data_IF_385005994768
#
_entry.id   IF_385005994768
#
_cell.length_a   1.000
_cell.length_b   1.000
_cell.length_c   1.000
_cell.angle_alpha   90.00
_cell.angle_beta   90.00
_cell.angle_gamma   90.00
#
_symmetry.space_group_name_H-M   'P 1'
#
loop_
_entity.id
_entity.type
_entity.pdbx_description
1 polymer ?
#
# COMPACT_ATOMS: atom_id res chain seq x y z
N UNK A 1 5.91 -24.18 10.46
CA UNK A 1 6.67 -23.14 10.76
C UNK A 1 7.67 -22.03 10.38
N UNK A 2 7.53 -20.69 10.22
CA UNK A 2 8.49 -20.11 10.06
C UNK A 2 10.07 -20.13 11.17
N UNK A 3 11.04 -19.69 10.79
CA UNK A 3 12.25 -19.58 11.76
C UNK A 3 12.56 -18.50 12.19
N UNK A 4 13.25 -18.19 13.44
CA UNK A 4 13.47 -17.11 13.85
C UNK A 4 14.60 -15.96 11.97
N UNK A 5 15.37 -17.09 12.12
CA UNK A 5 16.07 -16.13 10.92
C UNK A 5 15.20 -15.50 9.25
N UNK A 6 14.50 -16.32 9.37
CA UNK A 6 13.42 -16.00 8.38
C UNK A 6 12.73 -14.87 8.43
N UNK A 7 12.63 -14.42 9.81
CA UNK A 7 12.06 -12.81 10.59
C UNK A 7 12.85 -12.12 10.98
N UNK A 8 14.27 -12.09 10.69
CA UNK A 8 15.43 -11.28 11.14
C UNK A 8 15.25 -9.41 10.75
N UNK A 9 14.40 -9.67 9.27
CA UNK A 9 14.26 -8.38 9.14
C UNK A 9 13.06 -7.57 9.96
N UNK A 10 12.18 -8.19 10.71
CA UNK A 10 10.91 -7.28 11.14
C UNK A 10 11.45 -7.44 12.56
N UNK A 11 11.22 -6.25 12.92
CA UNK A 11 12.09 -5.68 14.45
C UNK A 11 10.80 -5.10 14.87
N UNK A 12 9.33 -4.79 14.38
CA UNK A 12 8.47 -4.62 15.05
C UNK A 12 7.50 -4.89 15.86
N UNK A 13 7.94 -6.38 15.96
CA UNK A 13 6.96 -7.58 16.12
C UNK A 13 7.64 -7.86 17.17
N UNK A 14 6.87 -7.47 18.48
CA UNK A 14 7.81 -8.01 20.17
C UNK A 14 6.72 -6.74 21.13
N UNK A 15 7.73 -7.05 21.94
CA UNK A 15 7.08 -6.35 23.72
C UNK A 15 7.63 -4.69 23.48
N UNK A 16 7.81 -4.50 22.63
CA UNK A 16 7.71 -2.95 22.74
C UNK A 16 7.13 -1.96 22.71
N UNK A 17 7.01 -0.93 23.44
CA UNK A 17 5.85 -0.15 23.08
C UNK A 17 6.22 0.70 21.86
N UNK A 18 4.88 0.50 21.17
CA UNK A 18 4.73 0.84 19.66
C UNK A 18 5.26 2.28 19.61
N UNK A 19 5.96 3.00 18.73
CA UNK A 19 5.94 4.56 18.68
C UNK A 19 5.46 5.12 17.02
N UNK A 20 4.24 5.45 17.17
CA UNK A 20 3.39 6.28 15.85
C UNK A 20 4.47 7.35 15.57
N UNK A 21 4.76 7.27 14.09
CA UNK A 21 4.83 8.26 13.51
C UNK A 21 3.74 9.05 12.80
N UNK A 22 4.02 10.30 12.84
CA UNK A 22 2.73 11.27 12.60
C UNK A 22 2.56 11.97 11.05
N UNK A 23 4.22 11.86 10.93
CA UNK A 23 4.61 12.49 9.71
C UNK A 23 5.27 11.17 8.72
N UNK A 24 5.10 11.23 7.61
CA UNK A 24 5.14 10.39 5.84
C UNK A 24 6.63 9.74 6.76
N UNK A 25 6.33 8.23 6.80
CA UNK A 25 7.61 7.84 7.64
C UNK A 25 7.69 6.32 6.65
N UNK A 26 8.61 6.49 5.22
CA UNK A 26 8.30 4.94 4.32
C UNK A 26 9.27 4.28 5.19
N UNK A 27 10.21 4.48 5.70
CA UNK A 27 11.42 3.99 6.67
C UNK A 27 11.01 3.12 7.47
N UNK A 28 9.68 2.83 8.27
CA UNK A 28 9.03 1.77 9.09
C UNK A 28 8.71 0.66 8.49
N UNK A 29 8.56 0.90 7.06
CA UNK A 29 8.02 -0.59 5.89
C UNK A 29 9.18 -2.01 5.87
N UNK A 30 8.40 -2.78 6.19
CA UNK A 30 9.09 -3.74 6.62
C UNK A 30 8.63 -5.25 5.94
N UNK A 31 10.04 -6.13 5.41
CA UNK A 31 9.57 -7.06 4.73
C UNK A 31 10.05 -8.60 5.33
N UNK A 32 9.78 -9.75 4.59
CA UNK A 32 10.00 -10.72 4.97
C UNK A 32 10.08 -11.73 3.84
N UNK A 33 10.82 -12.69 3.72
CA UNK A 33 11.19 -14.24 2.42
C UNK A 33 9.39 -14.36 2.71
N UNK A 34 9.08 -14.53 0.92
CA UNK A 34 7.99 -15.32 0.33
C UNK A 34 8.39 -16.93 0.36
N UNK A 35 8.09 -17.67 1.10
CA UNK A 35 7.86 -19.50 1.22
C UNK A 35 7.47 -19.87 -0.33
N UNK A 36 7.02 -18.99 -1.43
CA UNK A 36 6.01 -19.71 -2.38
C UNK A 36 6.61 -18.66 -3.44
N UNK A 37 7.62 -18.81 -4.12
CA UNK A 37 7.85 -17.41 -4.95
C UNK A 37 7.45 -17.60 -6.36
N UNK A 38 7.93 -19.27 -6.73
CA UNK A 38 6.71 -19.85 -7.62
C UNK A 38 5.29 -20.43 -8.02
N UNK A 39 4.05 -19.82 -6.75
CA UNK A 39 3.17 -19.49 -6.99
C UNK A 39 2.71 -18.49 -7.13
N UNK A 40 1.52 -18.16 -7.98
CA UNK A 40 1.17 -16.93 -8.26
C UNK A 40 -0.36 -17.25 -7.18
N UNK A 41 -0.15 -15.89 -6.40
CA UNK A 41 -1.01 -15.54 -5.49
C UNK A 41 -1.22 -14.32 -4.84
N UNK A 42 -2.56 -13.87 -4.76
CA UNK A 42 -3.24 -12.31 -4.15
C UNK A 42 -3.24 -12.38 -2.58
N UNK A 43 -2.93 -11.27 -2.59
CA UNK A 43 -2.23 -10.72 -0.78
C UNK A 43 -3.38 -9.51 -1.03
N UNK A 44 -4.19 -8.80 -0.39
CA UNK A 44 -5.35 -8.24 0.06
C UNK A 44 -4.88 -7.30 1.32
N UNK A 45 -4.90 -6.21 1.34
CA UNK A 45 -4.94 -5.05 2.07
C UNK A 45 -6.06 -4.38 2.57
N UNK A 46 -6.95 -4.32 3.13
CA UNK A 46 -8.04 -3.22 3.30
C UNK A 46 -7.65 -2.30 4.56
N UNK A 47 -7.39 -0.92 4.24
CA UNK A 47 -6.84 -0.43 5.42
C UNK A 47 -7.78 0.91 5.18
N UNK A 48 -8.68 0.94 6.36
CA UNK A 48 -10.31 1.71 6.41
C UNK A 48 -9.87 2.93 7.30
N UNK A 49 -8.56 3.02 7.52
CA UNK A 49 -8.78 4.05 8.88
C UNK A 49 -7.55 5.06 8.15
N UNK A 50 -7.50 5.14 7.06
CA UNK A 50 -6.42 6.09 5.94
C UNK A 50 -6.47 7.59 6.12
N UNK A 51 -5.99 8.41 7.03
CA UNK A 51 -6.34 10.08 7.23
C UNK A 51 -4.71 10.74 6.38
N UNK A 52 -5.16 11.74 5.74
CA UNK A 52 -3.95 12.31 5.31
C UNK A 52 -4.89 14.32 5.62
N UNK A 53 -3.58 15.35 5.24
CA UNK A 53 -4.05 16.04 5.28
C UNK A 53 -4.07 17.04 3.70
N UNK A 54 -5.40 17.96 3.27
CA UNK A 54 -4.91 18.59 2.17
C UNK A 54 -3.77 19.54 2.20
N UNK A 55 -3.00 19.23 0.52
CA UNK A 55 -1.81 20.30 1.03
C UNK A 55 -1.88 21.87 0.88
N UNK A 56 -3.34 22.56 0.43
CA UNK A 56 -3.55 23.48 0.58
C UNK A 56 -4.22 24.05 1.63
N UNK A 57 -5.63 22.99 1.95
CA UNK A 57 -6.33 24.17 3.19
C UNK A 57 -5.89 23.35 5.03
N UNK A 58 -5.17 22.46 4.59
CA UNK A 58 -4.71 21.44 5.86
C UNK A 58 -6.03 20.62 6.42
N UNK A 59 -7.19 20.74 5.63
CA UNK A 59 -8.50 19.78 6.12
C UNK A 59 -8.11 18.69 6.01
N UNK A 60 -8.39 17.99 6.99
CA UNK A 60 -8.18 16.39 7.20
C UNK A 60 -9.13 15.69 6.15
N UNK A 61 -8.36 14.31 5.48
CA UNK A 61 -8.82 13.66 4.50
C UNK A 61 -8.83 12.43 4.95
N UNK A 62 -10.22 11.59 4.66
CA UNK A 62 -10.57 9.85 4.74
C UNK A 62 -10.21 9.23 4.43
N UNK A 63 -9.86 7.71 4.39
CA UNK A 63 -10.10 7.06 2.78
C UNK A 63 -9.97 5.22 3.19
N UNK A 64 -10.41 4.71 2.78
CA UNK A 64 -10.36 3.02 2.91
C UNK A 64 -9.42 2.89 1.53
N UNK A 65 -7.93 2.50 2.12
CA UNK A 65 -6.94 2.07 1.28
C UNK A 65 -7.19 0.32 0.86
N UNK A 66 -7.27 0.25 -0.82
CA UNK A 66 -6.93 -1.16 -0.49
C UNK A 66 -6.14 -1.33 -1.41
N UNK A 67 -5.04 -2.66 -0.99
CA UNK A 67 -4.03 -3.01 -1.52
C UNK A 67 -4.13 -4.45 -1.93
N UNK A 68 -3.67 -4.59 -3.37
CA UNK A 68 -3.75 -6.48 -3.89
C UNK A 68 -2.30 -6.13 -4.45
N UNK A 69 -1.78 -7.37 -3.94
CA UNK A 69 -0.74 -7.88 -4.80
C UNK A 69 0.09 -9.08 -4.86
N UNK A 70 0.64 -9.54 -5.84
CA UNK A 70 1.29 -10.87 -6.58
C UNK A 70 2.72 -10.98 -5.79
N UNK A 71 3.09 -10.75 -4.50
CA UNK A 71 4.37 -11.14 -3.98
C UNK A 71 5.33 -11.98 -5.23
N UNK A 72 6.28 -11.60 -5.17
CA UNK A 72 7.78 -12.22 -5.64
C UNK A 72 8.32 -13.06 -4.66
N UNK A 73 9.28 -12.75 -4.07
CA UNK A 73 10.38 -12.87 -3.33
C UNK A 73 10.04 -12.26 -1.54
N UNK A 74 9.37 -11.55 -1.67
CA UNK A 74 9.12 -10.81 -0.33
C UNK A 74 7.61 -10.78 -0.79
N UNK A 75 7.15 -10.69 1.16
CA UNK A 75 5.91 -10.11 1.41
C UNK A 75 6.41 -8.96 2.70
N UNK A 76 5.07 -8.14 2.47
CA UNK A 76 5.27 -6.75 3.64
C UNK A 76 4.59 -7.48 4.87
N UNK A 77 5.41 -6.89 5.70
CA UNK A 77 4.81 -7.30 7.36
C UNK A 77 3.92 -6.07 7.94
N UNK A 78 2.70 -7.21 8.12
CA UNK A 78 1.34 -6.28 8.31
C UNK A 78 0.97 -5.18 9.79
N UNK A 79 2.07 -5.27 10.66
CA UNK A 79 1.95 -3.88 11.79
C UNK A 79 3.37 -2.82 11.05
N UNK A 80 4.25 -3.10 10.44
CA UNK A 80 4.96 -1.82 9.53
C UNK A 80 4.08 -1.63 8.54
N UNK A 81 3.49 -2.20 8.04
CA UNK A 81 2.43 -1.45 6.91
C UNK A 81 1.47 -0.17 7.66
N UNK A 82 0.64 -1.09 8.91
CA UNK A 82 0.01 -0.27 9.62
C UNK A 82 0.75 1.07 9.99
N UNK A 83 1.65 1.08 10.82
CA UNK A 83 2.22 2.02 10.98
C UNK A 83 2.65 2.89 10.25
N UNK A 84 3.46 2.98 8.63
CA UNK A 84 3.43 3.16 7.67
C UNK A 84 2.02 4.04 6.91
N UNK A 85 1.01 3.49 7.35
CA UNK A 85 -0.54 4.30 7.01
C UNK A 85 -0.96 5.50 8.22
N UNK A 86 -0.19 4.68 9.02
CA UNK A 86 -0.84 5.83 10.33
C UNK A 86 0.32 7.10 9.84
N UNK A 87 1.46 7.18 9.23
CA UNK A 87 2.25 8.40 9.28
C UNK A 87 1.55 9.08 8.44
N UNK A 88 0.81 8.78 7.72
CA UNK A 88 0.10 9.76 6.39
C UNK A 88 -0.77 10.77 7.36
N UNK A 89 -1.13 10.64 8.65
CA UNK A 89 -2.00 11.43 9.20
C UNK A 89 -2.15 13.27 9.18
N UNK A 90 -0.79 13.62 8.97
CA UNK A 90 -0.29 15.36 9.14
C UNK A 90 0.39 14.92 7.82
N UNK A 91 0.25 14.45 6.43
CA UNK A 91 1.26 14.69 5.48
C UNK A 91 -0.25 15.16 4.77
N UNK A 92 0.27 16.69 4.10
CA UNK A 92 -0.15 17.23 3.01
C UNK A 92 0.14 16.61 1.27
N UNK A 93 -1.26 16.12 1.25
CA UNK A 93 -0.70 15.97 -0.02
C UNK A 93 -1.81 15.40 -1.00
N UNK A 94 -2.32 15.53 -2.55
CA UNK A 94 -3.62 15.16 -3.34
C UNK A 94 -3.83 13.91 -2.68
N UNK A 95 -5.15 13.60 -3.15
CA UNK A 95 -5.63 11.89 -3.18
C UNK A 95 -4.55 10.91 -4.17
N UNK A 96 -4.46 11.38 -4.82
CA UNK A 96 -3.99 10.96 -6.25
C UNK A 96 -2.46 10.59 -5.84
N UNK A 97 -2.12 11.91 -5.33
CA UNK A 97 -0.11 11.79 -5.06
C UNK A 97 -0.47 10.74 -3.87
N UNK A 98 -1.05 10.48 -2.36
CA UNK A 98 -1.44 9.80 -2.01
C UNK A 98 -1.01 7.89 -2.25
N UNK A 99 -2.13 7.78 -3.02
CA UNK A 99 -2.29 6.53 -3.75
C UNK A 99 -0.78 6.34 -4.46
N UNK A 100 -0.45 7.01 -5.18
CA UNK A 100 1.00 6.82 -5.79
C UNK A 100 2.13 6.66 -5.01
N UNK A 101 2.26 7.37 -4.22
CA UNK A 101 3.17 7.21 -3.09
C UNK A 101 3.42 5.97 -2.57
N UNK A 102 1.97 5.38 -1.82
CA UNK A 102 1.34 4.16 -1.28
C UNK A 102 2.05 3.02 -2.33
N UNK A 103 1.82 3.08 -3.54
CA UNK A 103 2.44 1.74 -4.45
C UNK A 103 3.63 2.16 -4.91
N UNK A 104 4.47 3.19 -5.30
CA UNK A 104 5.63 3.33 -5.29
C UNK A 104 6.47 2.94 -4.24
N UNK A 105 6.10 2.81 -3.26
CA UNK A 105 6.90 2.74 -1.91
C UNK A 105 6.85 1.05 -1.16
N UNK A 106 5.69 0.28 -1.86
CA UNK A 106 5.35 -0.72 -1.59
C UNK A 106 6.28 -1.97 -2.83
N UNK A 107 6.29 -0.92 -4.32
CA UNK A 107 7.24 -1.17 -5.47
C UNK A 107 8.87 -1.73 -5.12
N UNK A 108 8.99 -0.43 -4.57
CA UNK A 108 10.60 -0.07 -3.81
C UNK A 108 11.16 -1.17 -3.25
N UNK A 109 10.21 -1.58 -2.01
CA UNK A 109 10.39 -2.38 -0.88
C UNK A 109 10.16 -3.67 -1.24
N UNK A 110 9.26 -4.15 -2.42
CA UNK A 110 9.02 -5.70 -2.18
C UNK A 110 9.45 -6.43 -3.77
N UNK A 111 9.57 -5.14 -4.78
CA UNK A 111 9.95 -6.04 -6.01
C UNK A 111 8.30 -6.69 -6.64
N UNK A 112 7.27 -6.39 -6.26
CA UNK A 112 6.40 -7.80 -6.81
C UNK A 112 6.02 -8.01 -7.86
N UNK A 113 5.47 -9.02 -8.47
CA UNK A 113 5.63 -9.38 -10.07
C UNK A 113 4.27 -8.68 -10.28
N UNK A 114 3.48 -8.60 -9.23
CA UNK A 114 1.66 -7.15 -9.73
C UNK A 114 1.45 -6.55 -8.45
N UNK A 115 0.83 -5.23 -8.34
CA UNK A 115 0.20 -4.69 -7.19
C UNK A 115 -0.49 -3.44 -7.81
N UNK A 116 -1.53 -3.49 -6.72
CA UNK A 116 -2.75 -1.70 -7.55
C UNK A 116 -2.68 -1.52 -5.85
N UNK A 117 -3.14 -0.49 -6.09
CA UNK A 117 -3.56 0.53 -4.80
C UNK A 117 -4.31 1.23 -5.49
N UNK A 118 -5.59 1.84 -4.58
CA UNK A 118 -7.01 2.07 -4.68
C UNK A 118 -7.28 2.79 -3.11
N UNK A 119 -7.66 4.41 -3.96
CA UNK A 119 -7.93 5.12 -2.17
C UNK A 119 -9.74 5.43 -2.90
N UNK A 120 -10.22 5.05 -1.64
CA UNK A 120 -11.91 5.53 -1.56
C UNK A 120 -11.86 6.68 -0.69
N UNK A 121 -11.82 7.59 -1.60
CA UNK A 121 -11.75 8.85 -0.49
C UNK A 121 -13.09 9.19 0.11
N UNK A 122 -13.77 9.83 1.50
CA UNK A 122 -15.07 10.45 1.33
C UNK A 122 -14.78 11.65 0.84
N UNK A 123 -16.74 11.81 0.39
CA UNK A 123 -16.97 13.03 -0.81
C UNK A 123 -16.67 14.35 0.35
N UNK A 124 -16.31 15.15 -0.51
CA UNK A 124 -15.81 16.46 -0.53
C UNK A 124 -16.91 17.30 -1.02
N UNK A 125 -17.81 18.29 -0.38
CA UNK A 125 -18.83 19.23 -1.42
C UNK A 125 -19.86 17.93 -2.23
N UNK A 126 -19.90 17.17 -2.01
CA UNK A 126 -20.53 15.92 -2.51
C UNK A 126 -19.54 14.88 -3.70
N UNK A 127 -18.41 15.46 -3.65
CA UNK A 127 -17.97 14.83 -5.14
C UNK A 127 -16.98 13.86 -4.27
N UNK A 128 -16.69 12.75 -4.79
CA UNK A 128 -16.38 11.50 -3.98
C UNK A 128 -14.68 10.58 -5.03
N UNK A 129 -14.09 11.02 -4.89
CA UNK A 129 -12.42 10.63 -5.41
C UNK A 129 -11.67 9.39 -5.33
N UNK A 130 -11.80 8.69 -6.47
CA UNK A 130 -11.32 7.19 -6.22
C UNK A 130 -9.89 6.89 -6.59
N UNK A 131 -8.97 7.50 -6.49
CA UNK A 131 -7.71 6.71 -7.66
C UNK A 131 -7.40 6.05 -7.66
N UNK A 132 -6.61 5.08 -8.44
CA UNK A 132 -6.13 3.79 -8.83
C UNK A 132 -4.68 3.74 -9.33
N UNK A 133 -4.02 2.91 -8.67
CA UNK A 133 -2.37 2.95 -9.35
C UNK A 133 -1.75 1.72 -9.24
N UNK A 134 -1.47 1.07 -10.84
CA UNK A 134 -0.87 -0.14 -10.16
C UNK A 134 0.96 -0.32 -10.95
N UNK A 135 1.17 -1.41 -10.86
CA UNK A 135 2.39 -1.93 -11.10
C UNK A 135 2.12 -3.28 -11.21
N UNK A 136 2.96 -3.45 -12.67
CA UNK A 136 3.58 -4.73 -13.09
C UNK A 136 4.84 -4.92 -13.70
N UNK A 137 5.60 -6.14 -13.19
CA UNK A 137 6.99 -6.16 -13.12
C UNK A 137 7.77 -6.00 -14.59
N UNK A 138 8.17 -5.07 -15.05
CA UNK A 138 8.64 -5.00 -16.10
C UNK A 138 9.16 -6.50 -16.67
N UNK A 139 9.51 -6.13 -18.01
CA UNK A 139 9.64 -7.80 -19.12
C UNK A 139 8.82 -8.37 -18.61
N UNK A 140 7.85 -9.04 -17.96
CA UNK A 140 7.50 -9.94 -18.15
C UNK A 140 5.31 -9.71 -18.06
N UNK A 141 5.12 -10.93 -17.88
CA UNK A 141 3.44 -10.93 -17.98
C UNK A 141 2.38 -9.93 -17.93
N UNK A 142 3.21 -9.89 -16.51
CA UNK A 142 2.48 -8.54 -15.15
C UNK A 142 2.26 -7.21 -15.76
N UNK A 143 3.46 -6.95 -16.34
CA UNK A 143 3.18 -5.55 -17.33
C UNK A 143 2.13 -5.15 -18.16
N UNK A 144 1.77 -6.64 -18.81
CA UNK A 144 0.76 -6.32 -20.33
C UNK A 144 -1.05 -6.30 -19.02
N UNK A 145 -0.70 -6.98 -17.88
CA UNK A 145 -2.05 -7.42 -17.22
C UNK A 145 -1.95 -5.80 -16.61
N UNK A 146 -0.91 -5.49 -16.17
CA UNK A 146 -1.52 -3.87 -15.15
C UNK A 146 -2.03 -2.66 -16.36
N UNK A 147 -1.33 -2.64 -17.30
CA UNK A 147 -1.65 -2.03 -18.42
C UNK A 147 -3.21 -2.10 -18.87
N UNK A 148 -3.60 -3.63 -18.79
CA UNK A 148 -5.09 -3.95 -19.11
C UNK A 148 -5.89 -3.67 -18.21
N UNK A 149 -5.58 -3.72 -16.53
CA UNK A 149 -6.16 -3.37 -15.85
C UNK A 149 -6.41 -2.13 -15.05
N UNK A 150 -5.75 -1.12 -15.81
CA UNK A 150 -6.13 0.26 -15.72
C UNK A 150 -7.90 0.44 -16.27
N UNK A 151 -7.76 0.14 -16.99
CA UNK A 151 -9.14 0.15 -18.24
C UNK A 151 -10.37 -0.43 -17.53
N UNK A 152 -9.83 -1.16 -16.82
CA UNK A 152 -11.11 -2.58 -15.96
C UNK A 152 -11.68 -2.11 -14.72
N UNK A 153 -10.28 -1.10 -14.12
CA UNK A 153 -11.04 -0.26 -12.72
C UNK A 153 -12.21 0.31 -12.64
N UNK A 154 -12.72 1.09 -13.81
CA UNK A 154 -13.70 1.57 -13.88
C UNK A 154 -15.01 1.05 -13.49
N UNK A 155 -15.01 -0.35 -14.28
CA UNK A 155 -16.17 -1.20 -14.27
C UNK A 155 -17.09 -1.47 -12.90
N UNK A 156 -16.16 -1.80 -11.65
CA UNK A 156 -16.04 -2.20 -10.62
C UNK A 156 -17.30 -1.27 -9.41
N UNK A 157 -17.34 -0.33 -9.67
CA UNK A 157 -18.41 0.75 -9.26
C UNK A 157 -19.87 0.79 -9.50
N UNK A 158 -20.30 -0.06 -10.35
CA UNK A 158 -22.00 0.36 -10.66
C UNK A 158 -22.79 -1.00 -10.34
#
# INVERSE_FOLDING_TARGET
>A
MRSEAELEGVTLLGNNKTQYKTTYSPEVLEKFPNKHPGNDYMVTFNCPEFTSLCPKTGQPDFAEIKINYIPDQYLVESKSLKLYMFSFRNHGDFHEDCVNIIMKDLVKLLDPKYIEVEGIFMPRGGISLYPFANYGKLGTEFEALAKSRLFTAIDRRR
#
